data_IF_359386608701
#
_entry.id   IF_359386608701
#
_cell.length_a   1.000
_cell.length_b   1.000
_cell.length_c   1.000
_cell.angle_alpha   90.00
_cell.angle_beta   90.00
_cell.angle_gamma   90.00
#
_symmetry.space_group_name_H-M   'P 1'
#
loop_
_entity.id
_entity.type
_entity.pdbx_description
1 polymer ?
#
# COMPACT_ATOMS: atom_id res chain seq x y z
N UNK A 1 3.14 -9.39 20.98
CA UNK A 1 2.67 -10.21 20.50
C UNK A 1 1.27 -9.95 20.08
N UNK A 2 0.49 -10.21 19.17
CA UNK A 2 -1.11 -10.18 18.86
C UNK A 2 -1.90 -9.59 20.38
N UNK A 3 -2.83 -8.89 20.08
CA UNK A 3 -3.97 -9.14 20.98
C UNK A 3 -4.63 -10.16 20.86
N UNK A 4 -4.82 -11.58 21.95
CA UNK A 4 -5.48 -12.37 21.61
C UNK A 4 -7.17 -12.32 21.02
N UNK A 5 -7.92 -11.51 20.63
CA UNK A 5 -8.51 -11.08 20.23
C UNK A 5 -8.51 -9.70 19.48
N UNK A 6 -8.81 -8.80 18.71
CA UNK A 6 -8.69 -7.67 17.71
C UNK A 6 -10.52 -7.14 17.90
N UNK A 7 -10.57 -5.94 18.55
CA UNK A 7 -11.90 -5.54 19.33
C UNK A 7 -12.55 -5.07 17.86
N UNK A 8 -13.92 -5.12 17.44
CA UNK A 8 -14.56 -4.79 16.59
C UNK A 8 -14.50 -3.32 16.50
N UNK A 9 -14.71 -2.49 15.19
CA UNK A 9 -14.86 -1.39 15.10
C UNK A 9 -15.19 -0.40 16.19
N UNK A 10 -16.80 -1.11 16.50
CA UNK A 10 -17.77 -0.39 17.61
C UNK A 10 -17.14 -0.28 18.79
N UNK A 11 -16.20 -1.12 19.13
CA UNK A 11 -15.24 -1.91 20.37
C UNK A 11 -13.53 -0.80 20.47
N UNK A 12 -13.10 -0.11 19.28
CA UNK A 12 -11.61 0.36 19.59
C UNK A 12 -12.01 0.90 20.56
N UNK A 13 -10.80 0.94 21.30
CA UNK A 13 -9.90 1.77 22.52
C UNK A 13 -10.22 2.87 21.99
N UNK A 14 -10.38 4.29 22.95
CA UNK A 14 -10.53 5.47 22.70
C UNK A 14 -9.00 5.86 22.64
N UNK A 15 -8.54 6.93 21.95
CA UNK A 15 -7.74 7.83 21.39
C UNK A 15 -7.65 8.98 22.17
N UNK A 16 -6.63 9.29 23.21
CA UNK A 16 -7.22 10.50 23.70
C UNK A 16 -7.22 11.93 22.59
N UNK A 17 -7.97 12.36 22.56
CA UNK A 17 -7.96 13.87 21.77
C UNK A 17 -8.38 13.69 20.40
N UNK A 18 -8.80 12.06 20.11
CA UNK A 18 -8.89 11.60 18.83
C UNK A 18 -10.40 11.09 18.64
N UNK A 19 -10.42 11.49 17.13
CA UNK A 19 -12.04 10.72 16.76
C UNK A 19 -11.96 9.38 17.28
N UNK A 20 -12.93 8.52 17.00
CA UNK A 20 -13.60 6.91 17.38
C UNK A 20 -12.69 6.30 16.34
N UNK A 21 -11.83 5.35 16.32
CA UNK A 21 -11.63 4.67 15.07
C UNK A 21 -9.93 4.43 14.98
N UNK A 22 -9.23 5.29 15.76
CA UNK A 22 -7.49 5.07 15.62
C UNK A 22 -7.19 3.93 16.09
N UNK A 23 -6.20 2.81 15.92
CA UNK A 23 -6.03 1.63 15.95
C UNK A 23 -4.66 2.31 16.62
N UNK A 24 -4.72 3.58 17.51
CA UNK A 24 -2.64 4.02 18.26
C UNK A 24 -2.61 3.02 19.45
N UNK A 25 -1.64 2.21 19.61
CA UNK A 25 -1.62 1.51 20.76
C UNK A 25 -1.96 -0.31 21.05
N UNK A 26 -2.80 -0.26 19.68
CA UNK A 26 -3.67 -1.38 19.71
C UNK A 26 -2.47 -2.57 19.91
N UNK A 27 -1.26 -2.01 18.80
CA UNK A 27 -0.49 -3.13 18.34
C UNK A 27 0.80 -3.02 19.57
N UNK A 28 1.01 -2.14 20.58
CA UNK A 28 1.85 -2.13 21.52
C UNK A 28 2.25 -3.01 22.31
N UNK A 29 3.55 -3.62 22.64
CA UNK A 29 3.43 -4.58 23.45
C UNK A 29 3.03 -4.02 24.72
N UNK A 30 3.28 -3.15 25.17
CA UNK A 30 2.98 -2.76 26.80
C UNK A 30 2.79 -1.41 26.40
N UNK A 31 1.63 -0.78 27.45
CA UNK A 31 1.19 0.60 27.45
C UNK A 31 2.47 1.72 27.70
N UNK A 32 2.99 1.50 28.60
CA UNK A 32 4.22 2.58 28.68
C UNK A 32 5.62 1.83 28.07
N UNK A 33 5.55 0.68 26.80
CA UNK A 33 6.55 0.45 26.20
C UNK A 33 7.11 1.50 24.84
N UNK A 34 8.07 0.81 24.28
CA UNK A 34 8.02 0.89 22.52
C UNK A 34 7.05 1.18 21.92
N UNK A 35 6.66 1.97 21.21
CA UNK A 35 5.47 1.87 20.35
C UNK A 35 5.62 1.32 19.32
N UNK A 36 4.87 0.76 18.75
CA UNK A 36 4.68 0.18 17.61
C UNK A 36 4.23 0.83 16.07
N UNK A 37 5.45 0.31 15.32
CA UNK A 37 5.51 0.95 14.14
C UNK A 37 5.22 0.11 12.75
N UNK A 38 4.29 -1.11 12.78
CA UNK A 38 4.23 -1.64 11.90
C UNK A 38 2.36 -1.86 11.61
N UNK A 39 1.60 -1.57 12.41
CA UNK A 39 0.25 -1.00 12.63
C UNK A 39 -0.79 -2.40 12.27
N UNK A 40 -1.48 -2.61 11.15
CA UNK A 40 -1.80 -3.69 11.23
C UNK A 40 -1.08 -4.57 9.98
N UNK A 41 0.46 -4.59 9.72
CA UNK A 41 1.22 -5.18 9.12
C UNK A 41 1.54 -6.21 9.79
N UNK A 42 1.37 -5.94 11.79
CA UNK A 42 1.76 -7.05 12.33
C UNK A 42 0.35 -8.12 12.24
N UNK A 43 -0.64 -8.11 11.40
CA UNK A 43 -1.69 -9.34 11.39
C UNK A 43 -1.19 -10.18 10.65
N UNK A 44 -0.40 -9.93 9.58
CA UNK A 44 0.45 -11.04 8.69
C UNK A 44 1.77 -11.54 9.25
N UNK A 45 1.16 -12.67 10.81
CA UNK A 45 2.16 -13.36 11.19
C UNK A 45 2.70 -14.64 10.34
N UNK A 46 3.61 -15.67 10.81
CA UNK A 46 4.18 -16.46 9.83
C UNK A 46 3.14 -17.27 9.89
N UNK A 47 2.13 -17.58 10.61
CA UNK A 47 1.16 -18.83 10.72
C UNK A 47 0.23 -18.28 9.52
N UNK A 48 -0.41 -16.46 9.83
CA UNK A 48 -1.16 -16.26 8.49
C UNK A 48 -0.78 -16.77 7.04
N UNK A 49 0.64 -16.26 6.86
CA UNK A 49 1.40 -16.77 5.57
C UNK A 49 1.54 -17.70 5.15
N UNK A 50 2.19 -18.64 5.87
CA UNK A 50 2.46 -20.23 6.16
C UNK A 50 0.78 -21.08 5.37
N UNK A 51 -0.54 -20.55 6.07
CA UNK A 51 -1.73 -21.00 6.10
C UNK A 51 -1.93 -20.18 4.59
N UNK A 52 -2.11 -19.00 3.73
CA UNK A 52 -2.11 -18.60 2.77
C UNK A 52 -1.74 -19.12 1.76
N UNK A 53 -0.03 -19.58 1.98
CA UNK A 53 0.18 -20.24 1.00
C UNK A 53 0.47 -21.88 0.73
N UNK A 54 -0.34 -22.44 2.07
CA UNK A 54 -0.67 -24.12 1.73
C UNK A 54 -2.35 -23.97 1.21
N UNK A 55 -2.97 -22.53 1.86
CA UNK A 55 -4.89 -22.87 1.00
C UNK A 55 -4.96 -22.38 -0.45
N UNK A 56 -4.01 -21.10 -0.96
CA UNK A 56 -4.50 -20.68 -2.21
C UNK A 56 -3.55 -21.17 -3.44
N UNK A 57 -2.40 -21.34 -3.11
CA UNK A 57 -1.51 -21.61 -4.05
C UNK A 57 -1.53 -22.99 -4.75
N UNK A 58 -2.66 -23.41 -5.75
CA UNK A 58 -2.95 -24.24 -6.48
C UNK A 58 -2.36 -24.81 -8.04
N UNK A 59 -2.55 -23.16 -8.56
CA UNK A 59 -1.89 -23.28 -10.13
C UNK A 59 -0.73 -23.12 -10.48
N UNK A 60 0.03 -22.38 -9.77
CA UNK A 60 1.58 -21.97 -10.08
C UNK A 60 1.38 -20.46 -10.55
N UNK A 61 0.33 -20.00 -11.14
CA UNK A 61 0.07 -19.27 -12.04
C UNK A 61 0.09 -17.35 -11.25
N UNK A 62 0.78 -16.67 -11.76
CA UNK A 62 1.75 -15.66 -11.32
C UNK A 62 0.91 -14.44 -11.94
N UNK A 63 0.47 -13.44 -11.24
CA UNK A 63 0.01 -11.99 -12.19
C UNK A 63 0.76 -10.89 -11.53
N UNK A 64 1.31 -10.06 -12.48
CA UNK A 64 1.90 -8.40 -11.71
C UNK A 64 0.46 -8.05 -11.54
N UNK A 65 0.55 -7.18 -10.76
CA UNK A 65 0.13 -6.05 -10.03
C UNK A 65 0.33 -4.52 -10.01
N UNK A 66 2.10 -4.83 -10.51
CA UNK A 66 2.18 -3.71 -11.01
C UNK A 66 2.05 -2.79 -12.31
N UNK A 67 1.71 -1.91 -12.57
CA UNK A 67 1.62 -0.87 -13.78
C UNK A 67 2.91 -0.20 -13.90
N UNK A 68 3.56 -0.17 -14.87
CA UNK A 68 4.56 0.37 -15.31
C UNK A 68 4.87 1.93 -15.21
N UNK A 69 5.95 2.01 -14.69
CA UNK A 69 6.11 3.12 -14.60
C UNK A 69 6.32 4.60 -15.45
N UNK A 70 6.59 3.62 -16.62
CA UNK A 70 6.68 4.72 -17.62
C UNK A 70 5.32 5.42 -17.94
N UNK A 71 4.31 4.37 -17.50
CA UNK A 71 3.04 4.78 -17.95
C UNK A 71 1.82 5.97 -17.37
N UNK A 72 2.66 6.62 -16.38
CA UNK A 72 2.14 7.70 -15.88
C UNK A 72 2.53 8.78 -16.49
N UNK A 73 1.98 8.99 -16.99
CA UNK A 73 2.48 10.54 -18.19
C UNK A 73 2.34 11.93 -17.39
N UNK A 74 0.96 11.95 -16.04
CA UNK A 74 0.92 13.17 -15.38
C UNK A 74 0.89 12.70 -14.21
N UNK A 75 1.72 13.22 -13.20
CA UNK A 75 2.12 12.91 -11.93
C UNK A 75 1.01 14.02 -11.30
N UNK A 76 -0.29 13.47 -10.08
CA UNK A 76 -0.76 13.99 -9.73
C UNK A 76 -0.23 15.35 -8.60
N UNK A 77 -0.40 15.90 -7.91
CA UNK A 77 0.07 17.23 -7.17
C UNK A 77 1.38 17.85 -7.30
N UNK A 78 1.57 18.19 -8.10
CA UNK A 78 2.87 18.74 -9.30
C UNK A 78 4.43 17.75 -8.60
N UNK A 79 3.84 16.65 -8.68
CA UNK A 79 4.79 15.55 -8.49
C UNK A 79 5.67 15.65 -9.12
N UNK A 80 7.25 15.23 -9.09
CA UNK A 80 7.82 15.11 -10.69
C UNK A 80 7.76 13.67 -11.27
N UNK A 81 7.80 13.38 -11.96
CA UNK A 81 7.18 12.12 -12.94
C UNK A 81 8.64 11.66 -13.07
N UNK A 82 8.42 10.19 -13.95
CA UNK A 82 9.36 9.58 -14.16
C UNK A 82 10.63 9.60 -15.02
N UNK A 83 12.36 9.97 -14.67
CA UNK A 83 13.45 10.59 -15.44
C UNK A 83 13.72 8.91 -15.51
N UNK A 84 13.74 8.80 -16.70
CA UNK A 84 15.20 6.92 -16.74
C UNK A 84 15.82 7.24 -17.41
N UNK A 85 17.55 7.47 -17.21
CA UNK A 85 18.26 7.44 -17.97
C UNK A 85 19.46 6.34 -18.18
N UNK A 86 19.70 5.59 -19.34
CA UNK A 86 20.50 4.96 -19.75
C UNK A 86 21.96 4.65 -19.73
N UNK A 87 22.93 4.39 -19.37
CA UNK A 87 24.27 4.57 -19.15
C UNK A 87 25.06 3.50 -20.16
N UNK A 88 25.64 3.73 -21.22
CA UNK A 88 26.57 2.78 -21.45
C UNK A 88 27.75 3.02 -21.27
N UNK A 89 28.16 1.67 -20.92
CA UNK A 89 29.86 1.84 -20.39
C UNK A 89 30.99 1.93 -20.90
N UNK A 90 30.70 1.64 -22.28
CA UNK A 90 31.30 1.39 -23.27
C UNK A 90 31.81 2.89 -23.53
N UNK A 91 30.51 3.97 -23.61
CA UNK A 91 30.62 5.07 -24.07
C UNK A 91 31.88 5.41 -23.28
N UNK A 92 31.31 5.71 -21.46
CA UNK A 92 32.18 6.15 -20.40
C UNK A 92 33.66 5.58 -20.11
N UNK A 93 34.21 4.56 -20.89
CA UNK A 93 35.12 3.58 -21.01
C UNK A 93 35.94 4.84 -22.18
N UNK A 94 35.24 4.51 -23.28
CA UNK A 94 36.07 5.53 -24.37
C UNK A 94 36.59 7.02 -23.51
N UNK A 95 35.59 8.18 -23.00
CA UNK A 95 35.79 9.17 -22.48
C UNK A 95 37.11 9.04 -21.26
N UNK A 96 37.20 8.10 -20.82
CA UNK A 96 38.44 8.07 -20.45
C UNK A 96 39.63 7.06 -20.71
N UNK A 97 39.89 6.63 -21.93
CA UNK A 97 40.57 6.04 -22.54
C UNK A 97 40.86 4.44 -22.20
N UNK A 98 40.03 4.32 -21.75
CA UNK A 98 40.07 2.81 -21.13
C UNK A 98 39.31 1.74 -22.52
N UNK A 99 39.55 0.78 -22.15
CA UNK A 99 39.76 -0.33 -23.09
C UNK A 99 37.69 -0.56 -23.19
N UNK A 100 37.47 -0.35 -24.24
CA UNK A 100 35.70 -1.36 -24.21
C UNK A 100 35.05 -2.00 -22.87
N UNK A 101 34.41 -1.67 -22.76
CA UNK A 101 33.61 -2.32 -21.36
C UNK A 101 31.98 -2.28 -22.26
N UNK A 102 31.46 -3.77 -22.19
CA UNK A 102 30.11 -4.17 -22.76
C UNK A 102 29.30 -4.84 -21.56
N UNK A 103 28.62 -3.01 -20.61
CA UNK A 103 28.03 -2.81 -19.83
C UNK A 103 26.76 -1.65 -19.82
N UNK A 104 25.87 -2.24 -19.70
CA UNK A 104 24.73 -0.96 -19.53
C UNK A 104 23.36 -1.17 -17.88
N UNK A 105 24.02 0.60 -17.27
CA UNK A 105 23.23 1.05 -16.58
C UNK A 105 21.79 1.65 -16.42
N UNK A 106 21.37 1.82 -15.43
CA UNK A 106 20.01 2.83 -15.36
C UNK A 106 20.10 3.11 -14.00
N UNK A 107 20.00 4.82 -14.55
CA UNK A 107 19.54 5.84 -13.46
C UNK A 107 18.01 6.21 -13.37
N UNK A 108 17.07 6.45 -12.38
CA UNK A 108 15.56 6.92 -12.16
C UNK A 108 15.70 7.49 -11.10
N UNK A 109 15.24 8.30 -11.80
CA UNK A 109 14.24 9.73 -10.84
C UNK A 109 13.14 9.77 -10.41
N UNK A 110 12.81 9.31 -9.54
CA UNK A 110 11.22 9.16 -9.56
C UNK A 110 10.63 10.07 -7.79
N UNK A 111 9.24 10.45 -7.89
CA UNK A 111 8.73 11.10 -6.85
C UNK A 111 7.90 9.51 -6.18
N UNK A 112 7.81 8.86 -5.16
CA UNK A 112 7.74 7.63 -4.84
C UNK A 112 6.55 7.37 -4.50
N UNK A 113 5.52 8.62 -4.59
CA UNK A 113 3.93 8.42 -4.51
C UNK A 113 3.74 8.81 -6.06
N UNK A 114 4.59 7.87 -7.05
CA UNK A 114 3.93 7.69 -8.59
C UNK A 114 4.01 6.12 -9.42
N UNK A 115 2.74 6.06 -9.78
CA UNK A 115 3.19 4.63 -9.75
C UNK A 115 1.92 3.67 -8.91
N UNK A 116 2.08 2.34 -9.26
CA UNK A 116 1.77 1.07 -8.18
C UNK A 116 2.58 1.63 -7.36
N UNK A 117 1.78 1.93 -6.06
CA UNK A 117 2.92 2.11 -4.52
C UNK A 117 2.04 1.87 -3.45
N UNK A 118 2.87 1.70 -2.34
CA UNK A 118 2.47 1.36 -1.02
C UNK A 118 2.74 2.81 -0.26
N UNK A 119 1.90 3.77 0.30
CA UNK A 119 1.92 4.85 1.45
C UNK A 119 2.06 3.96 2.72
N UNK A 120 3.13 4.16 3.33
CA UNK A 120 3.65 4.12 4.76
C UNK A 120 2.74 4.93 5.63
N UNK A 121 2.99 4.93 6.72
CA UNK A 121 2.53 5.39 7.76
C UNK A 121 2.44 6.43 8.55
N UNK A 122 4.05 6.72 7.71
CA UNK A 122 4.30 8.40 7.76
C UNK A 122 4.15 9.34 6.96
N UNK A 123 3.46 8.81 5.74
CA UNK A 123 2.62 9.57 3.78
C UNK A 123 1.65 10.67 4.31
N UNK A 124 0.71 10.23 5.26
CA UNK A 124 -0.60 10.75 5.86
C UNK A 124 -0.49 10.96 7.09
N UNK A 125 -0.46 12.35 7.33
CA UNK A 125 -0.74 12.90 8.62
C UNK A 125 -2.51 12.96 9.21
N UNK A 126 -2.97 13.11 9.88
CA UNK A 126 -4.61 13.51 11.20
C UNK A 126 -4.38 14.87 11.05
N UNK A 127 -4.82 15.86 9.61
CA UNK A 127 -4.41 16.81 9.26
C UNK A 127 -4.50 18.24 10.35
N UNK A 128 -5.75 17.38 11.56
CA UNK A 128 -6.15 18.73 12.11
C UNK A 128 -4.98 19.01 13.82
N UNK A 129 -4.35 17.56 13.56
CA UNK A 129 -3.21 17.45 14.97
C UNK A 129 -1.86 17.88 14.20
N UNK A 130 -1.36 17.04 13.33
CA UNK A 130 -0.12 16.86 12.51
C UNK A 130 0.72 15.50 13.71
N UNK A 131 -0.17 14.87 13.53
CA UNK A 131 0.43 13.41 14.16
C UNK A 131 -0.03 12.51 13.25
N UNK A 132 0.77 11.62 13.12
CA UNK A 132 0.95 10.11 12.29
C UNK A 132 0.67 9.22 13.64
N UNK A 133 0.59 7.79 12.99
CA UNK A 133 0.43 7.05 13.65
C UNK A 133 1.19 6.61 14.97
N UNK A 134 0.12 6.44 15.73
CA UNK A 134 1.12 6.57 17.58
C UNK A 134 1.46 7.56 17.82
N UNK A 135 1.54 8.87 17.50
CA UNK A 135 1.51 9.88 17.48
C UNK A 135 2.76 10.59 17.21
N UNK A 136 3.82 9.85 16.09
CA UNK A 136 4.77 10.78 15.73
C UNK A 136 4.11 12.26 15.24
N UNK A 137 4.81 13.24 15.68
CA UNK A 137 4.51 14.90 14.99
C UNK A 137 5.34 15.00 14.22
N UNK A 138 4.68 15.29 13.17
CA UNK A 138 5.08 16.05 11.67
C UNK A 138 6.47 16.82 11.89
N UNK A 139 7.02 17.38 13.07
CA UNK A 139 8.26 18.41 12.72
C UNK A 139 8.99 17.39 13.46
N UNK A 140 9.33 16.07 13.79
CA UNK A 140 9.96 15.13 14.19
C UNK A 140 9.98 13.92 13.40
N UNK A 141 9.41 14.15 12.33
CA UNK A 141 9.15 13.01 11.12
C UNK A 141 10.88 13.23 10.47
N UNK A 142 11.24 14.34 10.19
CA UNK A 142 12.57 14.41 9.54
C UNK A 142 13.71 14.05 10.54
N UNK A 143 13.66 13.51 11.54
CA UNK A 143 14.23 14.08 12.72
C UNK A 143 14.89 12.51 13.38
N UNK A 144 13.91 11.51 12.75
CA UNK A 144 14.08 10.03 13.08
C UNK A 144 13.49 9.03 11.70
N UNK A 145 13.81 8.02 11.83
CA UNK A 145 13.68 6.90 10.74
C UNK A 145 11.93 6.28 11.12
N UNK A 146 11.33 6.86 12.01
CA UNK A 146 10.03 6.19 12.79
C UNK A 146 9.46 6.18 11.73
N UNK A 147 8.30 5.13 11.72
CA UNK A 147 7.23 4.82 10.71
C UNK A 147 7.89 4.27 8.89
N UNK A 148 9.17 4.62 9.16
CA UNK A 148 10.10 4.24 8.00
C UNK A 148 9.38 3.08 6.92
N UNK A 149 9.38 3.01 5.57
CA UNK A 149 9.43 1.79 5.08
C UNK A 149 10.04 0.48 5.37
N UNK A 150 11.21 1.26 5.97
CA UNK A 150 12.71 0.17 6.37
C UNK A 150 12.10 -0.60 7.07
N UNK A 151 11.27 -0.36 8.31
CA UNK A 151 10.65 -1.13 9.20
C UNK A 151 9.81 -2.02 8.12
N UNK A 152 9.24 -1.92 7.27
CA UNK A 152 8.41 -3.36 6.55
C UNK A 152 8.89 -3.94 5.87
N UNK A 153 10.30 -3.56 5.41
CA UNK A 153 11.56 -4.49 4.75
C UNK A 153 11.52 -5.33 6.07
N UNK A 154 12.21 -4.69 6.84
CA UNK A 154 13.36 -5.68 8.03
C UNK A 154 12.35 -6.77 8.92
N UNK A 155 10.54 -6.39 8.96
CA UNK A 155 10.17 -7.00 8.92
C UNK A 155 9.73 -8.50 7.97
N UNK A 156 10.40 -8.35 7.00
CA UNK A 156 10.12 -9.82 5.92
C UNK A 156 9.16 -8.89 4.94
N UNK A 157 8.93 -7.53 4.51
CA UNK A 157 7.69 -7.25 3.68
C UNK A 157 6.42 -7.05 3.81
N UNK A 158 5.64 -7.17 2.87
CA UNK A 158 4.00 -7.12 2.74
C UNK A 158 3.67 -8.60 1.91
N UNK A 159 3.44 -10.13 2.84
CA UNK A 159 3.60 -11.06 2.84
C UNK A 159 2.05 -11.27 2.73
N UNK A 160 1.20 -12.03 2.70
CA UNK A 160 -0.03 -12.69 2.70
C UNK A 160 -0.80 -13.00 1.99
N UNK A 161 -1.99 -13.67 2.44
CA UNK A 161 -3.57 -13.69 1.36
C UNK A 161 -3.92 -12.45 1.06
N UNK A 162 -4.19 -12.24 -0.65
CA UNK A 162 -4.98 -11.09 -1.17
C UNK A 162 -6.14 -11.88 -1.26
N UNK A 163 -7.01 -10.87 -0.99
CA UNK A 163 -8.40 -11.01 -1.66
C UNK A 163 -9.12 -9.88 -2.61
N UNK A 164 -9.56 -10.02 -3.78
CA UNK A 164 -10.17 -9.16 -5.22
C UNK A 164 -10.89 -9.23 -4.96
N UNK A 165 -11.56 -8.02 -4.63
CA UNK A 165 -13.38 -7.35 -4.81
C UNK A 165 -13.34 -6.22 -5.84
N UNK A 166 -14.16 -7.34 -6.94
CA UNK A 166 -14.39 -6.90 -8.59
C UNK A 166 -15.31 -5.77 -8.17
N UNK A 167 -15.52 -4.62 -8.07
CA UNK A 167 -16.40 -3.57 -8.24
C UNK A 167 -17.31 -3.42 -9.37
N UNK A 168 -15.68 -3.54 -10.58
CA UNK A 168 -16.67 -3.34 -11.53
C UNK A 168 -17.59 -4.40 -12.34
N UNK A 169 -17.16 -5.93 -12.42
CA UNK A 169 -18.30 -6.71 -12.66
C UNK A 169 -19.60 -6.52 -11.40
N UNK A 170 -19.42 -6.63 -10.25
CA UNK A 170 -20.46 -5.97 -9.01
C UNK A 170 -21.53 -5.17 -9.81
N UNK A 171 -20.51 -3.90 -9.89
CA UNK A 171 -21.64 -2.92 -10.66
C UNK A 171 -22.64 -3.22 -12.22
N UNK A 172 -21.57 -3.73 -13.00
CA UNK A 172 -22.53 -4.30 -14.24
C UNK A 172 -23.61 -5.49 -13.66
N UNK A 173 -23.32 -5.66 -12.98
CA UNK A 173 -24.34 -7.43 -12.87
C UNK A 173 -25.51 -6.60 -11.97
N UNK A 174 -25.55 -5.54 -11.21
CA UNK A 174 -26.16 -5.28 -10.78
C UNK A 174 -26.89 -3.45 -11.74
N UNK A 175 -26.58 -3.51 -12.60
CA UNK A 175 -26.79 -2.33 -12.68
C UNK A 175 -26.75 -1.01 -12.24
N UNK A 176 -25.42 -0.80 -11.71
CA UNK A 176 -25.08 0.25 -11.17
C UNK A 176 -24.35 0.68 -12.17
N UNK A 177 -24.95 2.07 -12.52
CA UNK A 177 -24.07 2.88 -13.66
C UNK A 177 -23.03 4.01 -12.97
N UNK A 178 -21.71 3.71 -13.03
CA UNK A 178 -20.70 5.08 -12.58
C UNK A 178 -19.81 5.36 -13.53
N UNK A 179 -19.25 6.80 -13.28
CA UNK A 179 -18.49 7.14 -14.22
C UNK A 179 -16.77 7.07 -13.74
N UNK A 180 -15.76 6.37 -14.11
CA UNK A 180 -14.48 5.44 -13.30
C UNK A 180 -13.62 7.38 -14.06
N UNK A 181 -14.34 8.32 -14.11
CA UNK A 181 -13.59 9.38 -14.54
C UNK A 181 -14.02 10.40 -12.94
N UNK A 182 -14.99 10.30 -12.23
CA UNK A 182 -15.71 10.96 -11.71
C UNK A 182 -15.97 10.12 -9.76
N UNK A 183 -16.11 11.14 -9.56
CA UNK A 183 -16.07 10.43 -7.56
C UNK A 183 -17.43 9.82 -7.69
N UNK A 184 -16.88 8.07 -7.22
CA UNK A 184 -17.89 7.29 -7.37
C UNK A 184 -17.47 6.39 -5.94
N UNK A 185 -18.08 6.52 -4.66
CA UNK A 185 -18.26 6.18 -3.61
C UNK A 185 -18.41 4.41 -3.68
N UNK A 186 -17.38 3.51 -3.20
CA UNK A 186 -17.98 1.93 -2.24
C UNK A 186 -18.02 2.13 -1.72
N UNK A 187 -19.26 1.71 -1.17
CA UNK A 187 -19.74 1.36 0.49
C UNK A 187 -19.41 0.35 0.84
N UNK A 188 -19.57 0.52 2.53
CA UNK A 188 -19.61 -1.06 3.11
C UNK A 188 -20.45 -2.16 2.58
N UNK A 189 -21.73 -1.64 2.58
CA UNK A 189 -22.93 -2.53 1.90
C UNK A 189 -22.50 -3.35 0.00
N UNK A 190 -21.68 -2.40 -0.35
CA UNK A 190 -21.40 -2.88 -1.50
C UNK A 190 -20.15 -3.93 -1.78
N UNK A 191 -19.21 -3.39 -0.50
CA UNK A 191 -18.09 -4.78 -0.30
C UNK A 191 -18.16 -6.21 0.49
N UNK A 192 -19.84 -5.67 1.35
CA UNK A 192 -20.33 -7.18 1.79
C UNK A 192 -21.10 -7.63 0.52
N UNK A 193 -22.00 -7.02 -0.13
CA UNK A 193 -22.48 -7.86 -1.18
C UNK A 193 -21.51 -8.50 -2.58
N UNK A 194 -20.22 -7.68 -2.97
CA UNK A 194 -19.59 -8.51 -3.78
C UNK A 194 -18.50 -9.71 -2.37
N UNK A 195 -18.70 -9.93 -1.20
CA UNK A 195 -18.04 -10.95 -0.41
C UNK A 195 -18.96 -11.99 -0.70
N UNK A 196 -20.36 -12.00 -0.27
CA UNK A 196 -21.39 -12.59 -0.58
C UNK A 196 -21.78 -13.32 -1.76
N UNK A 197 -21.69 -12.62 -2.68
CA UNK A 197 -21.93 -13.05 -3.96
C UNK A 197 -21.14 -14.10 -4.58
N UNK A 198 -19.41 -13.67 -4.04
CA UNK A 198 -18.37 -14.38 -4.44
C UNK A 198 -17.92 -15.55 -3.25
N UNK A 199 -18.67 -15.85 -2.57
CA UNK A 199 -18.40 -16.66 -1.22
C UNK A 199 -16.94 -16.38 -0.77
N UNK A 200 -16.21 -14.84 -0.60
CA UNK A 200 -15.34 -14.83 0.18
C UNK A 200 -15.75 -14.17 1.47
N UNK A 201 -14.75 -15.36 2.17
CA UNK A 201 -14.78 -14.87 4.02
C UNK A 201 -13.64 -14.31 4.46
N UNK A 202 -13.20 -12.58 4.47
CA UNK A 202 -12.34 -12.44 5.20
C UNK A 202 -12.01 -12.70 6.32
N UNK A 203 -10.73 -12.69 6.49
CA UNK A 203 -9.84 -13.17 7.50
C UNK A 203 -8.21 -12.40 8.16
N UNK A 204 -8.88 -12.12 9.28
CA UNK A 204 -7.45 -11.26 9.75
C UNK A 204 -5.70 -11.49 8.89
N UNK A 205 -5.86 -10.47 8.73
CA UNK A 205 -3.76 -10.40 7.99
C UNK A 205 -4.43 -10.49 6.06
N UNK A 206 -5.85 -10.54 6.13
CA UNK A 206 -6.32 -10.20 4.36
C UNK A 206 -5.62 -8.79 3.95
N UNK A 207 -5.40 -9.10 2.86
CA UNK A 207 -4.85 -7.68 1.65
C UNK A 207 -5.99 -7.51 0.92
N UNK A 208 -7.24 -6.48 1.06
CA UNK A 208 -8.04 -6.44 0.22
C UNK A 208 -7.34 -5.14 -1.05
N UNK A 209 -7.79 -5.93 -2.08
CA UNK A 209 -7.61 -5.47 -3.30
C UNK A 209 -8.61 -5.34 -4.14
N UNK A 210 -9.26 -3.65 -4.17
CA UNK A 210 -10.51 -3.41 -4.74
C UNK A 210 -10.53 -3.06 -6.11
N UNK A 211 -11.09 -3.77 -7.29
CA UNK A 211 -11.19 -3.28 -8.90
C UNK A 211 -12.20 -2.32 -9.12
N UNK A 212 -12.19 -1.00 -9.04
CA UNK A 212 -12.98 0.04 -8.84
C UNK A 212 -13.01 0.67 -10.74
N UNK A 213 -12.23 0.05 -11.50
CA UNK A 213 -12.31 0.38 -12.59
C UNK A 213 -11.33 2.38 -12.60
N UNK A 214 -10.12 2.40 -13.25
CA UNK A 214 -9.52 3.10 -13.87
C UNK A 214 -7.87 3.08 -13.01
N UNK A 215 -6.89 3.44 -14.01
CA UNK A 215 -5.80 4.04 -13.39
C UNK A 215 -5.42 5.50 -13.59
N UNK A 216 -6.52 6.21 -14.21
CA UNK A 216 -6.14 7.67 -13.95
C UNK A 216 -5.93 7.56 -15.78
N UNK A 217 -6.21 7.81 -16.85
CA UNK A 217 -7.31 8.74 -18.07
C UNK A 217 -7.67 9.71 -18.17
N UNK A 218 -7.17 11.04 -17.86
CA UNK A 218 -7.33 12.34 -18.12
C UNK A 218 -6.61 12.68 -19.51
N UNK A 219 -7.29 12.59 -20.25
CA UNK A 219 -7.25 13.31 -21.57
C UNK A 219 -8.26 14.60 -21.40
N UNK A 220 -7.58 15.47 -21.13
CA UNK A 220 -8.42 17.41 -21.34
C UNK A 220 -7.48 17.62 -22.51
N UNK A 221 -8.14 17.94 -23.26
CA UNK A 221 -8.23 18.80 -24.67
C UNK A 221 -5.98 19.33 -25.24
#
# INVERSE_FOLDING_TARGET
MLPSALPTWSKMPPVANMPHGFAWGLFDDKPDGPKDELGTLNLLTPEVVLEAAKTEIRTGKSVSLNWGMEKQHQPGFDRTGLRHRFIDWREKARETGGPDFFSYDDEITVNTQVGSQWDGLRHWAHQPTGLYYNGLHHDDVLKSDHLGINHWNDRGGIVGRGILFDYVAHAARNRISFNPMSRHPITVSDLKAIANDCNIVPRPGDILLVQQSSPYVRFLK
#
